data_IF_867233987987
#
_entry.id   IF_867233987987
#
_cell.length_a   1.000
_cell.length_b   1.000
_cell.length_c   1.000
_cell.angle_alpha   90.00
_cell.angle_beta   90.00
_cell.angle_gamma   90.00
#
_symmetry.space_group_name_H-M   'P 1'
#
loop_
_entity.id
_entity.type
_entity.pdbx_description
1 polymer ?
#
# COMPACT_ATOMS: atom_id res chain seq x y z
N UNK A 1 -11.36 15.77 10.53
CA UNK A 1 -10.32 14.71 9.60
C UNK A 1 -10.28 13.44 9.82
N UNK A 2 -10.21 12.62 9.39
CA UNK A 2 -9.91 11.35 9.91
C UNK A 2 -8.42 10.57 10.17
N UNK A 3 -8.52 10.29 11.00
CA UNK A 3 -6.90 9.74 11.92
C UNK A 3 -6.73 8.61 10.69
N UNK A 4 -5.15 9.01 10.55
CA UNK A 4 -4.23 7.80 9.69
C UNK A 4 -4.12 6.13 10.91
N UNK A 5 -4.23 5.44 9.66
CA UNK A 5 -4.70 3.98 11.19
C UNK A 5 -3.75 2.74 10.06
N UNK A 6 -3.04 2.47 10.59
CA UNK A 6 -2.73 0.39 9.91
C UNK A 6 -3.29 -0.40 9.49
N UNK A 7 -3.19 -0.69 8.08
CA UNK A 7 -4.23 -1.94 7.44
C UNK A 7 -3.23 -2.98 7.20
N UNK A 8 -3.74 -4.03 6.90
CA UNK A 8 -3.34 -5.53 6.23
C UNK A 8 -4.05 -4.89 5.17
N UNK A 9 -3.17 -4.94 3.85
CA UNK A 9 -3.47 -4.80 2.74
C UNK A 9 -2.88 -5.78 1.34
N UNK A 10 -3.33 -5.40 -0.04
CA UNK A 10 -2.89 -6.40 -1.03
C UNK A 10 -2.78 -5.72 -2.19
N UNK A 11 -2.01 -5.54 -3.09
CA UNK A 11 -1.19 -5.21 -4.11
C UNK A 11 -2.50 -5.67 -5.26
N UNK A 12 -3.16 -5.58 -5.68
CA UNK A 12 -4.24 -5.76 -7.13
C UNK A 12 -3.68 -5.45 -8.68
N UNK A 13 -2.96 -4.53 -8.40
CA UNK A 13 -2.36 -3.86 -9.59
C UNK A 13 -1.04 -3.18 -9.63
N UNK A 14 0.13 -3.47 -10.67
CA UNK A 14 1.23 -2.73 -10.93
C UNK A 14 0.89 -1.23 -11.41
N UNK A 15 1.83 -0.66 -10.17
CA UNK A 15 1.73 1.08 -10.78
C UNK A 15 2.90 0.87 -12.02
N UNK A 16 2.41 1.47 -12.85
CA UNK A 16 3.40 1.21 -14.40
C UNK A 16 4.58 2.17 -14.15
N UNK A 17 4.72 3.30 -13.05
CA UNK A 17 5.80 3.74 -13.15
C UNK A 17 6.86 2.90 -12.09
N UNK A 18 6.61 2.05 -11.89
CA UNK A 18 7.60 0.64 -10.74
C UNK A 18 7.65 -0.49 -11.45
N UNK A 19 8.63 -0.23 -12.57
CA UNK A 19 9.21 -0.83 -13.37
C UNK A 19 10.43 -1.37 -12.79
N UNK A 20 10.55 -0.94 -11.56
CA UNK A 20 11.65 -1.47 -10.55
C UNK A 20 11.43 -2.86 -9.78
N UNK A 21 11.95 -3.45 -10.21
CA UNK A 21 11.95 -5.11 -9.28
C UNK A 21 11.45 -5.09 -7.45
N UNK A 22 11.43 -3.93 -7.02
CA UNK A 22 11.26 -4.33 -5.71
C UNK A 22 10.95 -6.10 -5.29
N UNK A 23 11.65 -6.71 -5.06
CA UNK A 23 10.87 -8.44 -4.35
C UNK A 23 9.61 -7.94 -3.31
N UNK A 24 9.59 -7.02 -2.93
CA UNK A 24 8.76 -6.86 -1.45
C UNK A 24 7.13 -6.20 -2.36
N UNK A 25 7.32 -5.85 -3.48
CA UNK A 25 6.09 -5.00 -4.63
C UNK A 25 5.35 -6.02 -4.97
N UNK A 26 4.65 -7.39 -4.34
CA UNK A 26 4.02 -8.09 -5.36
C UNK A 26 2.35 -8.35 -5.25
N UNK A 27 2.03 -8.61 -6.59
CA UNK A 27 0.68 -8.77 -6.73
C UNK A 27 0.03 -9.65 -5.78
N UNK A 28 -1.03 -9.45 -5.20
CA UNK A 28 -1.62 -10.17 -4.35
C UNK A 28 -1.11 -11.03 -3.26
N UNK A 29 0.54 -10.39 -2.64
CA UNK A 29 1.04 -9.89 -1.21
C UNK A 29 0.35 -9.44 -0.32
N UNK A 30 0.40 -9.82 0.61
CA UNK A 30 -0.18 -9.25 2.06
C UNK A 30 0.95 -8.12 3.15
N UNK A 31 1.05 -7.30 2.85
CA UNK A 31 1.59 -5.99 3.11
C UNK A 31 0.65 -5.10 4.46
N UNK A 32 1.70 -4.77 5.52
CA UNK A 32 1.20 -3.71 6.52
C UNK A 32 1.63 -2.24 6.49
N UNK A 33 0.63 -1.42 5.57
CA UNK A 33 0.81 0.20 6.00
C UNK A 33 -0.15 0.61 6.34
N UNK A 34 0.46 2.50 6.33
CA UNK A 34 -0.70 3.57 6.82
C UNK A 34 -1.61 4.10 6.17
N UNK A 35 -2.67 3.56 6.25
CA UNK A 35 -4.19 4.24 5.34
C UNK A 35 -4.10 6.00 6.18
N UNK A 36 -4.19 6.19 4.97
CA UNK A 36 -4.79 7.99 5.20
C UNK A 36 -6.39 8.05 4.20
N UNK A 37 -7.95 7.90 4.98
CA UNK A 37 -8.27 8.10 4.69
C UNK A 37 -9.18 9.15 4.51
N UNK A 38 -8.27 10.25 4.25
CA UNK A 38 -8.50 11.68 3.62
C UNK A 38 -8.22 11.64 2.14
N UNK A 39 -7.12 10.91 1.90
CA UNK A 39 -6.46 10.54 0.20
C UNK A 39 -6.82 9.16 -0.35
N UNK A 40 -7.27 8.79 0.52
CA UNK A 40 -7.65 6.86 -0.27
C UNK A 40 -6.22 6.48 -0.45
N UNK A 41 -5.26 6.62 0.14
CA UNK A 41 -4.09 6.31 0.16
C UNK A 41 -3.36 5.49 1.12
N UNK A 42 -2.59 4.69 0.69
CA UNK A 42 -1.79 3.58 1.88
C UNK A 42 -0.43 4.31 1.68
N UNK A 43 0.40 4.05 2.67
CA UNK A 43 2.13 4.83 2.29
C UNK A 43 2.62 2.85 3.16
N UNK A 44 3.14 2.23 2.48
CA UNK A 44 4.11 1.16 2.30
C UNK A 44 5.53 1.64 2.76
N UNK A 45 6.08 1.10 3.63
CA UNK A 45 7.64 1.37 4.33
C UNK A 45 8.01 -0.14 3.65
N UNK A 46 9.03 -0.20 2.91
CA UNK A 46 9.96 -1.58 2.49
C UNK A 46 10.84 -1.68 3.67
N UNK A 47 11.45 -3.02 3.52
CA UNK A 47 12.59 -3.11 4.00
C UNK A 47 14.20 -2.24 4.10
N UNK A 48 14.19 -1.81 2.69
CA UNK A 48 15.07 -0.66 2.70
C UNK A 48 14.96 0.53 2.87
N UNK A 49 14.06 0.95 3.65
CA UNK A 49 13.69 2.36 4.25
C UNK A 49 13.21 3.40 2.87
N UNK A 50 12.52 2.65 2.06
CA UNK A 50 11.68 3.74 1.24
C UNK A 50 10.23 3.58 1.25
N UNK A 51 9.51 4.43 1.12
CA UNK A 51 8.14 4.60 0.75
C UNK A 51 7.60 4.15 -0.47
N UNK A 52 6.37 3.95 -0.55
CA UNK A 52 5.63 3.29 -1.62
C UNK A 52 4.14 3.89 -1.40
N UNK A 53 3.58 4.69 -2.00
CA UNK A 53 2.27 5.38 -1.78
C UNK A 53 1.49 4.34 -2.99
N UNK A 54 0.12 3.68 -2.63
CA UNK A 54 -0.97 2.75 -3.12
C UNK A 54 -2.15 3.40 -3.02
N UNK A 55 -2.66 3.72 -4.25
CA UNK A 55 -4.44 4.58 -4.35
C UNK A 55 -5.34 2.62 -3.87
N UNK A 56 -5.92 2.79 -2.84
CA UNK A 56 -7.09 1.93 -2.79
C UNK A 56 -8.57 1.56 -3.90
N UNK A 57 -8.60 0.77 -4.09
CA UNK A 57 -9.36 0.42 -4.99
C UNK A 57 -8.68 0.87 -6.55
N UNK A 58 -7.48 1.31 -6.80
CA UNK A 58 -6.83 1.53 -7.82
C UNK A 58 -5.86 0.39 -8.35
N UNK A 59 -5.37 0.25 -6.97
CA UNK A 59 -3.87 -0.58 -6.96
C UNK A 59 -3.77 -0.89 -5.80
N UNK A 60 -4.49 -1.00 -5.00
CA UNK A 60 -4.32 -2.11 -3.53
C UNK A 60 -5.84 -2.09 -3.31
N UNK A 61 -6.04 -3.30 -2.55
CA UNK A 61 -7.11 -3.12 -1.41
C UNK A 61 -6.91 -3.78 0.20
N UNK A 62 -7.88 -2.96 1.13
CA UNK A 62 -7.90 -3.24 2.49
C UNK A 62 -8.02 -4.80 2.56
N UNK A 63 -7.48 -5.59 3.51
CA UNK A 63 -8.07 -6.72 3.69
C UNK A 63 -8.21 -6.56 5.38
N UNK A 64 -7.79 -5.77 6.07
CA UNK A 64 -8.10 -5.47 7.69
C UNK A 64 -7.65 -4.26 8.28
N UNK A 65 -8.04 -3.78 9.26
CA UNK A 65 -7.86 -2.53 10.26
C UNK A 65 -7.64 -2.63 11.19
N UNK A 66 -6.71 -2.10 11.98
CA UNK A 66 -6.35 -2.22 13.42
C UNK A 66 -6.84 -0.23 13.98
#
# INVERSE_FOLDING_TARGET
MKEKYLVIFVIIKEISVFQNKNPEIQINERNIGEFDPNDNKIVFLDSGGKEWIFTVDKNCEIISKF
#
